data_IF_504391379156
#
_entry.id   IF_504391379156
#
_cell.length_a   1.000
_cell.length_b   1.000
_cell.length_c   1.000
_cell.angle_alpha   90.00
_cell.angle_beta   90.00
_cell.angle_gamma   90.00
#
_symmetry.space_group_name_H-M   'P 1'
#
loop_
_entity.id
_entity.type
_entity.pdbx_description
1 polymer ?
#
# COMPACT_ATOMS: atom_id res chain seq x y z
N UNK A 1 -27.58 -28.84 27.34
CA UNK A 1 -28.19 -28.26 26.34
C UNK A 1 -27.32 -27.17 26.27
N UNK A 2 -26.52 -27.04 25.15
CA UNK A 2 -25.78 -25.85 24.28
C UNK A 2 -25.76 -25.69 23.38
N UNK A 3 -27.08 -25.04 22.19
CA UNK A 3 -27.75 -24.59 20.99
C UNK A 3 -26.49 -23.82 20.14
N UNK A 4 -25.31 -24.08 20.45
CA UNK A 4 -24.71 -23.13 19.36
C UNK A 4 -24.82 -23.60 17.42
N UNK A 5 -25.83 -22.53 17.62
CA UNK A 5 -26.18 -22.18 16.46
C UNK A 5 -25.29 -21.67 15.83
N UNK A 6 -24.72 -22.97 15.24
CA UNK A 6 -23.00 -22.30 13.68
C UNK A 6 -24.07 -22.06 12.75
N UNK A 7 -24.27 -20.50 12.71
CA UNK A 7 -24.74 -19.43 11.45
C UNK A 7 -23.29 -19.94 10.47
N UNK A 8 -23.29 -20.53 9.07
CA UNK A 8 -22.18 -20.48 8.53
C UNK A 8 -21.33 -19.13 8.23
N UNK A 9 -19.95 -19.56 8.71
CA UNK A 9 -19.65 -18.46 8.34
C UNK A 9 -19.79 -17.89 6.48
N UNK A 10 -19.63 -16.77 6.66
CA UNK A 10 -19.56 -16.21 5.25
C UNK A 10 -18.71 -16.99 4.15
N UNK A 11 -18.71 -16.91 2.84
CA UNK A 11 -17.84 -17.12 1.82
C UNK A 11 -17.03 -15.54 1.55
N UNK A 12 -15.84 -16.29 0.99
CA UNK A 12 -14.69 -14.50 1.07
C UNK A 12 -15.20 -14.05 0.19
N UNK A 13 -16.14 -14.01 -1.08
CA UNK A 13 -16.90 -13.23 -1.93
C UNK A 13 -17.97 -12.09 -0.63
N UNK A 14 -18.86 -12.91 -0.29
CA UNK A 14 -20.00 -12.33 0.46
C UNK A 14 -18.97 -11.27 1.87
N UNK A 15 -17.68 -11.52 2.42
CA UNK A 15 -16.77 -11.25 2.89
C UNK A 15 -16.63 -9.95 2.46
N UNK A 16 -15.87 -10.05 1.35
CA UNK A 16 -15.78 -8.54 0.44
C UNK A 16 -16.61 -7.47 0.25
N UNK A 17 -17.68 -8.35 -0.52
CA UNK A 17 -18.83 -7.14 -0.43
C UNK A 17 -19.42 -6.72 0.40
N UNK A 18 -19.29 -7.35 1.85
CA UNK A 18 -19.92 -6.69 2.89
C UNK A 18 -19.02 -5.94 3.65
N UNK A 19 -17.80 -5.94 3.45
CA UNK A 19 -16.40 -4.87 3.94
C UNK A 19 -16.92 -3.69 2.81
N UNK A 20 -17.33 -3.51 2.00
CA UNK A 20 -17.18 -2.50 0.39
C UNK A 20 -18.75 -2.17 0.91
N UNK A 21 -19.93 -2.83 1.25
CA UNK A 21 -20.67 -2.13 1.93
C UNK A 21 -20.42 -1.43 2.74
N UNK A 22 -20.48 -2.18 4.04
CA UNK A 22 -20.23 -1.61 5.51
C UNK A 22 -19.22 -0.01 5.34
N UNK A 23 -18.03 -0.56 5.14
CA UNK A 23 -16.99 0.71 4.51
C UNK A 23 -17.64 1.98 3.52
N UNK A 24 -18.12 1.85 2.59
CA UNK A 24 -18.82 2.66 2.18
C UNK A 24 -20.43 3.48 2.58
N UNK A 25 -20.74 2.60 3.48
CA UNK A 25 -22.08 3.08 4.42
C UNK A 25 -21.21 4.20 5.66
N UNK A 26 -20.16 3.21 6.02
CA UNK A 26 -19.52 4.58 7.45
C UNK A 26 -19.04 5.71 6.52
N UNK A 27 -18.09 5.98 5.07
CA UNK A 27 -17.49 6.92 5.03
C UNK A 27 -18.88 7.64 4.41
N UNK A 28 -20.07 7.63 3.93
CA UNK A 28 -20.82 8.27 3.56
C UNK A 28 -21.71 8.64 4.74
N UNK A 29 -21.97 7.91 5.93
CA UNK A 29 -22.61 8.36 7.41
C UNK A 29 -21.70 9.41 7.47
N UNK A 30 -20.56 10.03 7.81
CA UNK A 30 -19.42 10.75 8.48
C UNK A 30 -19.54 11.84 7.27
N UNK A 31 -19.26 11.91 5.75
CA UNK A 31 -19.38 12.97 5.23
C UNK A 31 -20.87 13.34 5.13
N UNK A 32 -22.01 13.33 5.58
CA UNK A 32 -23.10 13.68 5.32
C UNK A 32 -23.39 14.12 7.19
N UNK A 33 -22.34 13.94 8.02
CA UNK A 33 -22.69 14.41 9.50
C UNK A 33 -21.76 15.48 9.46
N UNK A 34 -20.42 15.50 8.34
CA UNK A 34 -20.04 16.79 8.51
C UNK A 34 -20.28 17.98 7.72
N UNK A 35 -21.47 17.47 6.18
CA UNK A 35 -21.76 18.39 5.74
C UNK A 35 -23.41 18.98 6.22
N UNK A 36 -24.13 17.91 7.41
CA UNK A 36 -24.61 18.69 8.25
C UNK A 36 -24.42 19.86 8.98
N UNK A 37 -23.19 19.67 9.78
CA UNK A 37 -22.32 20.32 10.87
C UNK A 37 -21.78 21.73 10.48
N UNK A 38 -21.76 21.69 8.85
CA UNK A 38 -21.14 22.68 8.30
C UNK A 38 -22.35 23.85 7.92
N UNK A 39 -23.15 23.10 7.71
CA UNK A 39 -25.02 24.38 7.00
C UNK A 39 -24.92 24.55 8.79
N UNK A 40 -25.37 23.65 9.61
CA UNK A 40 -25.82 24.43 10.71
C UNK A 40 -25.90 23.93 12.06
N UNK A 41 -24.31 23.57 12.21
CA UNK A 41 -23.70 23.62 13.68
C UNK A 41 -24.13 22.24 14.72
N UNK A 42 -25.14 21.49 13.93
CA UNK A 42 -25.75 20.04 14.73
C UNK A 42 -24.62 18.83 15.32
N UNK A 43 -24.25 18.96 15.74
CA UNK A 43 -22.90 17.77 16.41
C UNK A 43 -23.01 16.30 16.07
N UNK A 44 -22.92 15.58 15.26
CA UNK A 44 -23.26 13.96 15.46
C UNK A 44 -23.60 14.03 16.93
N UNK A 45 -24.45 12.80 16.94
CA UNK A 45 -24.52 11.98 18.79
C UNK A 45 -23.67 10.81 18.75
N UNK A 46 -23.57 10.30 19.74
CA UNK A 46 -23.04 8.94 19.99
C UNK A 46 -23.05 7.63 18.87
N UNK A 47 -24.60 7.94 19.02
CA UNK A 47 -25.14 6.36 18.06
C UNK A 47 -25.05 7.10 16.87
N UNK A 48 -25.02 8.37 16.39
CA UNK A 48 -24.45 8.02 14.88
C UNK A 48 -22.70 7.98 14.83
N UNK A 49 -22.27 8.71 15.86
CA UNK A 49 -20.63 8.05 15.75
C UNK A 49 -20.57 6.64 15.36
N UNK A 50 -21.45 6.19 16.18
CA UNK A 50 -20.70 4.60 15.98
C UNK A 50 -21.11 4.36 14.31
N UNK A 51 -21.68 4.50 13.72
CA UNK A 51 -21.47 4.11 12.20
C UNK A 51 -20.62 4.88 10.95
N UNK A 52 -19.70 5.75 12.22
CA UNK A 52 -18.61 6.33 11.47
C UNK A 52 -17.57 4.70 11.33
N UNK A 53 -17.65 4.01 11.69
CA UNK A 53 -16.59 2.94 12.41
C UNK A 53 -15.72 2.18 11.45
N UNK A 54 -14.78 1.37 11.32
CA UNK A 54 -14.57 0.94 9.98
C UNK A 54 -15.11 -0.50 10.13
N UNK A 55 -15.07 -1.40 9.27
CA UNK A 55 -15.67 -2.59 9.43
C UNK A 55 -14.39 -3.37 9.92
N UNK A 56 -14.88 -4.60 11.00
CA UNK A 56 -13.64 -5.56 10.99
C UNK A 56 -13.84 -6.65 10.50
N UNK A 57 -12.77 -7.35 10.10
CA UNK A 57 -13.19 -8.72 8.94
C UNK A 57 -12.42 -10.06 10.34
N UNK A 58 -12.67 -10.91 10.37
CA UNK A 58 -12.48 -11.78 11.05
C UNK A 58 -12.22 -13.26 10.88
N UNK A 59 -11.61 -14.05 11.17
CA UNK A 59 -11.61 -15.32 10.43
C UNK A 59 -11.08 -16.39 11.49
N UNK A 60 -12.06 -17.23 11.63
CA UNK A 60 -12.14 -17.99 13.24
C UNK A 60 -11.56 -19.37 12.77
N UNK A 61 -10.42 -19.85 13.10
CA UNK A 61 -9.69 -21.38 12.72
C UNK A 61 -9.98 -21.86 13.66
N UNK A 62 -10.54 -23.01 13.72
CA UNK A 62 -10.51 -24.36 14.84
C UNK A 62 -9.81 -25.67 14.27
N UNK A 63 -9.21 -26.16 14.06
CA UNK A 63 -8.51 -27.23 13.23
C UNK A 63 -9.04 -28.81 13.98
N UNK A 64 -10.50 -29.24 13.29
CA UNK A 64 -10.85 -30.54 13.61
C UNK A 64 -10.29 -31.68 13.19
N UNK A 65 -9.06 -31.32 12.06
CA UNK A 65 -8.37 -32.49 11.70
C UNK A 65 -7.15 -32.35 11.35
N UNK A 66 -6.16 -33.22 11.07
CA UNK A 66 -4.11 -32.39 10.18
C UNK A 66 -4.39 -31.80 9.69
N UNK A 67 -3.69 -30.66 9.99
CA UNK A 67 -3.45 -29.20 8.83
C UNK A 67 -2.85 -29.74 8.29
N UNK A 68 -3.35 -29.30 6.71
CA UNK A 68 -2.67 -29.56 5.52
C UNK A 68 -1.47 -28.41 5.09
N UNK A 69 -0.20 -29.56 4.69
CA UNK A 69 0.65 -28.98 4.50
C UNK A 69 0.68 -28.60 2.97
N UNK A 70 0.94 -27.18 2.88
CA UNK A 70 1.47 -26.29 2.00
C UNK A 70 2.64 -25.48 1.93
N UNK A 71 2.87 -25.56 0.75
CA UNK A 71 4.23 -24.60 -0.05
C UNK A 71 4.00 -23.28 -0.10
N UNK A 72 2.61 -22.60 -0.08
CA UNK A 72 3.03 -21.18 0.11
C UNK A 72 3.63 -20.25 1.30
N UNK A 73 3.82 -18.83 0.46
CA UNK A 73 4.77 -18.14 2.17
C UNK A 73 3.61 -17.40 2.64
N UNK A 74 2.18 -17.47 2.24
CA UNK A 74 1.29 -16.18 2.73
C UNK A 74 0.27 -17.49 3.03
N UNK A 75 -0.55 -16.52 3.64
CA UNK A 75 -2.41 -17.34 3.96
C UNK A 75 -2.23 -18.60 4.17
N UNK A 76 -1.80 -18.70 5.93
CA UNK A 76 -1.26 -19.65 6.76
C UNK A 76 -2.24 -19.23 8.18
N UNK A 77 -2.15 -20.31 8.84
CA UNK A 77 -2.14 -20.10 10.20
C UNK A 77 -1.53 -20.49 11.04
N UNK A 78 -0.42 -20.46 12.32
CA UNK A 78 0.68 -20.88 12.88
C UNK A 78 -0.10 -21.54 14.02
N UNK A 79 -1.38 -20.96 14.70
CA UNK A 79 -1.85 -21.63 15.71
C UNK A 79 -3.29 -21.48 15.65
N UNK A 80 -4.19 -22.26 16.23
CA UNK A 80 -5.60 -22.43 16.31
C UNK A 80 -6.24 -20.77 17.01
N UNK A 81 -7.11 -20.19 16.49
CA UNK A 81 -7.62 -18.91 16.62
C UNK A 81 -8.63 -18.35 15.84
N UNK A 82 -9.28 -17.02 16.55
CA UNK A 82 -9.89 -15.95 16.32
C UNK A 82 -8.83 -14.70 15.50
N UNK A 83 -8.73 -14.31 14.70
CA UNK A 83 -7.81 -13.72 13.74
C UNK A 83 -8.72 -12.31 12.91
N UNK A 84 -8.05 -11.20 13.75
CA UNK A 84 -9.20 -10.32 13.45
C UNK A 84 -8.01 -9.16 12.66
N UNK A 85 -8.63 -7.91 11.82
CA UNK A 85 -7.99 -6.74 11.49
C UNK A 85 -9.25 -5.83 10.91
N UNK A 86 -9.04 -4.19 11.24
CA UNK A 86 -10.02 -3.29 10.70
C UNK A 86 -9.37 -3.00 9.04
N UNK A 87 -10.94 -3.10 8.14
CA UNK A 87 -10.48 -2.70 6.58
C UNK A 87 -10.95 -1.48 6.46
N UNK A 88 -9.89 -0.61 5.51
CA UNK A 88 -10.57 0.17 4.84
C UNK A 88 -10.02 0.01 3.25
N UNK A 89 -10.99 0.53 2.19
CA UNK A 89 -10.99 1.03 0.77
C UNK A 89 -10.75 -0.93 0.13
N UNK A 90 -11.70 -1.29 0.74
CA UNK A 90 -12.09 -2.53 0.58
C UNK A 90 -12.24 -2.89 -1.08
N UNK A 91 -12.98 -1.89 -1.82
CA UNK A 91 -12.75 -2.66 -3.16
C UNK A 91 -12.23 -1.72 -3.94
N UNK A 92 -10.94 -1.36 -3.70
CA UNK A 92 -9.48 -1.20 -3.97
C UNK A 92 -8.60 -2.55 -3.97
N UNK A 93 -8.51 -3.10 -2.66
CA UNK A 93 -7.88 -4.18 -1.82
C UNK A 93 -8.75 -5.25 -2.43
N UNK A 94 -9.97 -5.64 -3.09
CA UNK A 94 -10.52 -6.69 -3.12
C UNK A 94 -10.23 -8.00 -3.83
N UNK A 95 -9.29 -7.49 -4.84
CA UNK A 95 -8.12 -8.64 -5.49
C UNK A 95 -7.22 -9.39 -4.35
N UNK A 96 -6.67 -8.62 -3.56
CA UNK A 96 -5.82 -8.64 -2.69
C UNK A 96 -6.38 -9.82 -1.53
N UNK A 97 -7.41 -9.06 -0.68
CA UNK A 97 -8.31 -9.58 -0.01
C UNK A 97 -8.76 -10.97 -0.10
N UNK A 98 -9.43 -11.36 -1.75
CA UNK A 98 -9.73 -12.50 -2.27
C UNK A 98 -8.64 -13.88 -2.60
N UNK A 99 -7.77 -12.97 -2.35
CA UNK A 99 -6.28 -13.86 -3.12
C UNK A 99 -5.75 -14.28 -1.35
N UNK A 100 -6.18 -13.65 -0.14
CA UNK A 100 -5.47 -14.01 0.95
C UNK A 100 -6.77 -15.10 1.76
N UNK A 101 -8.26 -14.80 1.12
CA UNK A 101 -8.85 -15.05 2.20
C UNK A 101 -9.31 -16.53 1.49
N UNK A 102 -9.28 -16.73 0.08
CA UNK A 102 -9.81 -17.79 -0.27
C UNK A 102 -8.84 -19.13 -0.27
N UNK A 103 -7.65 -19.29 0.30
CA UNK A 103 -7.28 -20.19 0.60
C UNK A 103 -6.87 -20.52 2.30
N UNK A 104 -7.38 -19.49 2.55
CA UNK A 104 -7.39 -19.80 4.14
C UNK A 104 -9.44 -20.81 4.47
N UNK A 105 -9.87 -20.49 3.36
CA UNK A 105 -11.12 -20.91 3.59
C UNK A 105 -11.00 -22.83 3.04
N UNK A 106 -10.42 -22.27 2.21
CA UNK A 106 -10.37 -23.73 0.78
C UNK A 106 -10.13 -24.90 1.70
N UNK A 107 -8.57 -24.20 2.25
CA UNK A 107 -7.56 -25.46 2.66
C UNK A 107 -7.52 -26.03 4.09
N UNK A 108 -7.94 -24.36 4.73
CA UNK A 108 -7.82 -24.63 6.41
C UNK A 108 -9.33 -24.98 7.03
N UNK A 109 -10.59 -24.45 6.50
CA UNK A 109 -12.07 -24.83 6.72
C UNK A 109 -12.42 -23.45 7.74
N UNK A 110 -11.17 -22.21 7.57
CA UNK A 110 -11.80 -21.24 8.21
C UNK A 110 -12.58 -20.64 7.90
N UNK A 111 -13.18 -20.16 8.99
CA UNK A 111 -14.80 -19.39 9.10
C UNK A 111 -14.52 -17.67 9.16
N UNK A 112 -14.88 -16.88 8.60
CA UNK A 112 -15.11 -15.71 8.07
C UNK A 112 -16.37 -15.49 8.72
N UNK A 113 -16.33 -13.64 9.44
CA UNK A 113 -17.12 -12.68 9.94
C UNK A 113 -16.74 -11.42 9.08
N UNK A 114 -17.63 -10.49 9.82
CA UNK A 114 -17.61 -9.45 9.40
C UNK A 114 -18.41 -8.50 10.28
N UNK A 115 -17.56 -7.45 10.88
CA UNK A 115 -18.97 -6.81 12.09
C UNK A 115 -18.52 -5.16 11.90
N UNK A 116 -19.16 -4.51 12.84
CA UNK A 116 -18.63 -2.93 12.93
C UNK A 116 -17.14 -3.16 13.93
N UNK A 117 -16.36 -1.88 13.76
CA UNK A 117 -14.92 -2.31 14.92
C UNK A 117 -15.57 -1.45 15.56
N UNK A 118 -14.64 -0.86 16.65
CA UNK A 118 -14.30 0.38 17.80
C UNK A 118 -13.87 1.15 17.48
N UNK A 119 -13.32 1.04 16.29
CA UNK A 119 -12.67 2.28 15.09
C UNK A 119 -13.11 3.22 14.46
N UNK A 120 -13.19 4.84 15.10
CA UNK A 120 -13.89 5.62 13.74
C UNK A 120 -12.91 5.92 12.70
N UNK A 121 -13.35 6.18 11.47
CA UNK A 121 -13.01 6.85 10.58
C UNK A 121 -12.79 7.95 10.56
N UNK A 122 -10.95 8.88 10.76
CA UNK A 122 -11.06 10.01 10.90
C UNK A 122 -11.32 10.93 9.80
N UNK A 123 -11.75 11.82 9.92
CA UNK A 123 -12.61 12.75 9.01
C UNK A 123 -11.62 13.24 7.88
N UNK A 124 -10.13 13.73 7.79
CA UNK A 124 -9.40 13.84 7.00
C UNK A 124 -9.28 12.42 5.51
N UNK A 125 -9.71 11.64 5.67
CA UNK A 125 -9.72 10.36 5.07
C UNK A 125 -10.95 10.30 4.31
N UNK A 126 -12.42 10.78 4.48
CA UNK A 126 -13.27 10.66 3.78
C UNK A 126 -12.87 12.18 2.77
N UNK A 127 -12.83 13.29 3.27
CA UNK A 127 -12.65 14.01 2.45
C UNK A 127 -11.43 14.43 1.28
N UNK A 128 -12.28 14.54 0.19
CA UNK A 128 -11.59 14.95 -1.12
C UNK A 128 -10.89 16.72 -1.15
N UNK A 129 -10.55 16.85 -1.84
CA UNK A 129 -9.86 18.77 -2.12
C UNK A 129 -11.07 19.27 -2.92
N UNK A 130 -12.15 18.81 -3.56
CA UNK A 130 -13.18 19.75 -3.59
C UNK A 130 -14.26 19.81 -3.18
N UNK A 131 -14.10 19.24 -2.05
CA UNK A 131 -15.03 19.20 -0.56
C UNK A 131 -15.52 20.64 -0.32
N UNK A 132 -16.31 21.28 -1.01
CA UNK A 132 -16.81 22.95 0.07
C UNK A 132 -16.58 23.09 1.17
N UNK A 133 -16.95 22.16 2.43
CA UNK A 133 -16.78 22.19 3.46
C UNK A 133 -15.13 22.03 3.97
N UNK A 134 -14.28 21.93 3.35
CA UNK A 134 -12.53 21.86 3.23
C UNK A 134 -12.71 23.47 3.38
N UNK A 135 -13.22 24.24 2.05
CA UNK A 135 -13.13 25.51 1.84
C UNK A 135 -13.52 26.54 2.61
N UNK A 136 -14.77 26.17 3.36
CA UNK A 136 -15.74 26.48 4.34
C UNK A 136 -15.11 27.21 5.56
N UNK A 137 -15.53 28.55 6.09
CA UNK A 137 -15.16 29.33 7.63
C UNK A 137 -14.78 28.14 8.85
N UNK A 138 -14.89 27.13 8.58
CA UNK A 138 -15.20 26.35 10.09
C UNK A 138 -13.48 25.96 9.88
N UNK A 139 -13.38 26.04 11.26
CA UNK A 139 -11.16 26.01 11.37
C UNK A 139 -11.18 24.48 11.38
N UNK A 140 -9.86 23.73 11.29
CA UNK A 140 -9.12 22.56 11.46
C UNK A 140 -9.39 21.76 12.98
N UNK A 141 -9.34 22.95 13.64
CA UNK A 141 -9.63 22.72 15.13
C UNK A 141 -10.84 22.48 15.63
N UNK A 142 -11.84 23.56 15.41
CA UNK A 142 -13.68 22.95 15.22
C UNK A 142 -13.85 21.52 15.35
N UNK A 143 -13.28 21.57 13.83
CA UNK A 143 -13.68 19.91 13.50
C UNK A 143 -13.09 19.09 14.06
N UNK A 144 -11.94 18.79 14.39
CA UNK A 144 -11.24 18.19 15.47
C UNK A 144 -11.42 17.95 17.08
N UNK A 145 -12.79 18.91 17.84
CA UNK A 145 -13.34 18.77 18.67
C UNK A 145 -14.69 17.82 18.74
N UNK A 146 -15.56 17.92 17.23
CA UNK A 146 -16.54 16.81 17.21
C UNK A 146 -16.50 15.84 16.29
N UNK A 147 -15.33 15.75 15.95
CA UNK A 147 -15.19 14.39 14.58
C UNK A 147 -13.89 13.86 14.90
N UNK A 148 -13.80 12.74 14.72
CA UNK A 148 -12.72 11.72 14.60
C UNK A 148 -11.44 11.93 13.50
N UNK A 149 -10.00 11.86 14.80
CA UNK A 149 -9.21 13.14 13.87
C UNK A 149 -7.86 11.60 13.78
N UNK A 150 -6.94 11.99 13.06
CA UNK A 150 -5.64 10.77 12.83
C UNK A 150 -5.35 10.97 14.16
N UNK A 151 -4.76 10.05 15.39
CA UNK A 151 -4.20 10.19 16.42
C UNK A 151 -3.12 8.76 15.91
N UNK A 152 -1.78 10.23 16.06
CA UNK A 152 -0.79 8.88 16.06
C UNK A 152 -0.05 7.99 16.20
N UNK A 153 -0.88 8.12 17.76
CA UNK A 153 -0.51 6.89 19.01
C UNK A 153 -1.72 5.96 18.16
N UNK A 154 -2.01 5.84 17.36
CA UNK A 154 -3.34 4.91 16.70
C UNK A 154 -2.69 4.39 15.71
N UNK A 155 -1.71 4.91 15.42
CA UNK A 155 -1.19 4.21 13.81
C UNK A 155 -0.52 2.92 14.35
N UNK A 156 -1.01 1.75 13.99
CA UNK A 156 -0.67 0.54 14.48
C UNK A 156 0.40 0.17 13.67
N UNK A 157 2.01 0.15 14.09
CA UNK A 157 3.02 -0.15 13.19
C UNK A 157 3.33 -1.45 13.69
N UNK A 158 2.92 -1.84 15.57
CA UNK A 158 3.70 -3.06 16.35
C UNK A 158 3.40 -4.46 15.17
N UNK A 159 2.91 -4.39 14.72
CA UNK A 159 2.44 -5.81 13.98
C UNK A 159 3.53 -5.98 13.06
N UNK A 160 3.94 -5.29 11.97
CA UNK A 160 4.96 -4.72 11.19
C UNK A 160 6.39 -4.70 11.98
N UNK A 161 6.72 -3.64 12.70
CA UNK A 161 7.75 -3.46 14.32
C UNK A 161 8.11 -4.95 14.79
N UNK A 162 6.96 -6.10 14.52
CA UNK A 162 7.36 -7.44 15.81
C UNK A 162 7.34 -6.56 17.26
N UNK A 163 6.74 -5.58 17.46
CA UNK A 163 6.28 -5.12 19.08
C UNK A 163 4.81 -5.96 19.33
N UNK A 164 4.44 -6.31 18.44
CA UNK A 164 2.96 -7.08 19.21
C UNK A 164 3.08 -8.23 19.95
N UNK A 165 2.08 -7.63 21.43
CA UNK A 165 2.15 -8.78 22.18
C UNK A 165 0.74 -9.71 22.42
N UNK A 166 0.78 -10.93 22.29
CA UNK A 166 -0.41 -11.97 22.66
C UNK A 166 -0.90 -11.49 23.98
N UNK A 167 -2.16 -11.35 23.60
CA UNK A 167 -2.97 -11.07 24.90
C UNK A 167 -3.78 -12.34 24.98
N UNK A 168 -4.42 -13.10 26.08
CA UNK A 168 -5.34 -13.98 26.48
C UNK A 168 -6.56 -13.29 26.07
N UNK A 169 -7.72 -14.13 25.58
CA UNK A 169 -8.93 -13.60 25.07
C UNK A 169 -8.96 -12.48 24.11
N UNK A 170 -7.82 -12.01 22.86
CA UNK A 170 -8.16 -10.79 22.20
C UNK A 170 -7.61 -11.70 20.78
N UNK A 171 -8.26 -11.39 20.04
CA UNK A 171 -8.02 -11.53 18.22
C UNK A 171 -6.33 -11.31 18.23
N UNK A 172 -6.05 -12.22 17.22
CA UNK A 172 -4.54 -12.65 16.66
C UNK A 172 -4.44 -11.39 15.74
N UNK A 173 -3.76 -10.42 15.33
CA UNK A 173 -3.36 -10.02 13.59
C UNK A 173 -3.60 -11.06 12.94
N UNK A 174 -4.66 -10.33 11.62
CA UNK A 174 -4.91 -11.19 10.44
C UNK A 174 -4.64 -10.15 9.22
N UNK A 175 -3.96 -9.48 9.31
CA UNK A 175 -2.89 -8.29 8.58
C UNK A 175 -1.89 -7.33 9.50
N UNK A 176 -0.97 -7.44 8.82
CA UNK A 176 0.23 -6.39 9.23
C UNK A 176 -0.27 -4.82 9.54
N UNK A 177 -1.10 -4.49 9.06
CA UNK A 177 -1.33 -2.76 9.32
C UNK A 177 -2.96 -3.16 9.37
N UNK A 178 -3.26 -2.17 10.31
CA UNK A 178 -5.05 -2.10 9.96
C UNK A 178 -5.84 -0.66 9.18
N UNK A 179 -6.88 -0.14 9.37
CA UNK A 179 -7.51 0.25 8.84
C UNK A 179 -6.79 2.22 8.95
N UNK A 180 -6.67 2.13 9.96
CA UNK A 180 -6.06 3.80 10.28
C UNK A 180 -4.87 3.58 10.01
N UNK A 181 -3.88 3.00 9.80
CA UNK A 181 -2.51 2.46 9.03
C UNK A 181 -2.30 2.87 8.00
N UNK A 182 -2.84 1.90 7.28
CA UNK A 182 -3.60 2.40 5.99
C UNK A 182 -3.73 3.54 5.26
N UNK A 183 -5.09 3.96 5.39
CA UNK A 183 -5.90 5.46 5.07
C UNK A 183 -4.60 6.74 5.35
N UNK A 184 -3.76 6.74 6.30
CA UNK A 184 -2.94 7.67 6.72
C UNK A 184 -1.66 7.12 5.88
N UNK A 185 -1.25 6.04 5.73
CA UNK A 185 -0.31 6.14 4.67
C UNK A 185 -0.59 6.29 2.86
N UNK A 186 -1.87 5.79 2.59
CA UNK A 186 -2.49 6.40 1.63
C UNK A 186 -2.67 7.76 1.19
N UNK A 187 -3.08 8.71 2.07
CA UNK A 187 -2.76 10.04 2.39
C UNK A 187 -1.39 10.33 2.09
N UNK A 188 -0.37 9.89 2.49
CA UNK A 188 1.33 10.37 2.85
C UNK A 188 1.38 10.00 1.21
N UNK A 189 1.27 8.68 0.94
CA UNK A 189 1.69 8.38 -0.39
C UNK A 189 1.62 9.50 -1.91
N UNK A 190 0.33 10.39 -1.50
CA UNK A 190 -0.67 10.96 -2.64
C UNK A 190 0.10 12.65 -2.26
N UNK A 191 0.51 12.91 -0.87
CA UNK A 191 1.38 13.67 -0.83
C UNK A 191 3.03 14.21 -1.17
N UNK A 192 3.38 12.85 -0.93
CA UNK A 192 5.25 12.95 -0.99
C UNK A 192 5.42 12.30 -2.72
N UNK A 193 3.98 11.90 -3.43
CA UNK A 193 4.42 11.09 -4.62
C UNK A 193 4.05 12.22 -6.04
N UNK A 194 2.89 13.03 -5.26
CA UNK A 194 2.06 14.02 -6.38
C UNK A 194 1.07 13.12 -7.04
N UNK A 195 1.14 11.81 -6.45
CA UNK A 195 -0.23 10.43 -7.77
C UNK A 195 -1.55 10.23 -6.65
N UNK A 196 -2.11 9.83 -7.59
CA UNK A 196 -3.33 9.10 -6.71
C UNK A 196 -2.69 7.37 -6.32
N UNK A 197 -2.94 7.15 -5.35
CA UNK A 197 -2.32 6.18 -4.66
C UNK A 197 -2.82 4.62 -5.40
N UNK A 198 -3.77 5.11 -6.05
CA UNK A 198 -4.60 3.57 -6.75
C UNK A 198 -3.90 3.74 -8.26
N UNK A 199 -3.08 4.25 -8.82
CA UNK A 199 -2.24 4.19 -9.86
C UNK A 199 -0.90 3.92 -9.52
N UNK A 200 -0.45 3.44 -8.28
CA UNK A 200 0.83 3.03 -7.95
C UNK A 200 0.35 1.26 -8.23
N UNK A 201 1.57 0.84 -9.44
CA UNK A 201 1.64 -0.86 -9.20
C UNK A 201 2.86 -1.95 -8.73
N UNK A 202 2.47 -2.75 -8.71
CA UNK A 202 3.31 -3.84 -7.54
C UNK A 202 3.88 -4.29 -7.69
N UNK A 203 4.71 -3.76 -9.24
CA UNK A 203 6.19 -3.44 -9.41
C UNK A 203 6.94 -2.43 -9.46
N UNK A 204 7.62 -2.05 -8.33
CA UNK A 204 8.49 -0.67 -7.96
C UNK A 204 9.73 -0.52 -8.66
N UNK A 205 9.96 0.53 -8.66
CA UNK A 205 11.40 1.01 -8.88
C UNK A 205 12.10 2.43 -7.93
N UNK A 206 12.53 2.06 -7.03
CA UNK A 206 13.14 3.26 -7.01
C UNK A 206 14.29 3.78 -7.70
N UNK A 207 14.50 5.25 -7.45
CA UNK A 207 16.10 5.77 -8.14
C UNK A 207 15.68 7.01 -7.40
N UNK A 208 17.60 7.31 -7.04
CA UNK A 208 18.57 8.55 -6.57
C UNK A 208 18.54 9.50 -8.10
N UNK A 209 18.28 9.33 -8.78
CA UNK A 209 18.88 10.38 -9.64
C UNK A 209 17.90 10.97 -10.73
N UNK A 210 17.71 11.85 -11.22
CA UNK A 210 16.71 12.22 -12.28
C UNK A 210 16.74 11.89 -13.51
N UNK A 211 17.82 11.52 -13.80
CA UNK A 211 18.10 10.96 -14.82
C UNK A 211 17.31 9.48 -15.47
N UNK A 212 17.75 8.99 -14.38
CA UNK A 212 16.44 7.48 -14.30
C UNK A 212 15.55 8.15 -14.69
N UNK A 213 14.48 8.89 -13.91
CA UNK A 213 13.22 9.79 -14.37
C UNK A 213 12.54 10.02 -15.69
N UNK A 214 14.13 11.28 -16.37
CA UNK A 214 13.90 11.20 -17.78
C UNK A 214 13.73 9.75 -18.81
N UNK A 215 14.97 8.88 -18.54
CA UNK A 215 15.01 7.64 -18.86
C UNK A 215 13.40 6.88 -19.10
N UNK A 216 12.53 6.57 -18.23
CA UNK A 216 12.11 6.01 -17.87
C UNK A 216 10.69 6.55 -18.19
N UNK A 217 10.45 8.14 -18.58
CA UNK A 217 9.29 8.49 -18.93
C UNK A 217 9.58 8.52 -20.75
N UNK A 218 10.70 9.05 -21.21
CA UNK A 218 11.32 8.43 -22.36
C UNK A 218 10.60 6.92 -23.20
N UNK A 219 11.16 5.99 -22.14
CA UNK A 219 10.79 4.70 -22.78
C UNK A 219 9.40 4.24 -22.45
N UNK A 220 8.50 4.83 -21.16
CA UNK A 220 7.47 4.86 -21.44
C UNK A 220 6.60 5.34 -22.34
N UNK A 221 6.85 6.41 -22.96
CA UNK A 221 6.35 6.86 -24.22
C UNK A 221 6.40 6.00 -25.58
N UNK A 222 8.04 5.26 -25.92
CA UNK A 222 8.07 4.19 -26.29
C UNK A 222 7.22 3.56 -26.29
N UNK A 223 7.10 2.58 -25.71
CA UNK A 223 5.91 1.68 -25.18
C UNK A 223 4.50 2.12 -25.42
N UNK A 224 4.11 2.91 -25.12
CA UNK A 224 2.59 3.63 -25.28
C UNK A 224 2.46 3.74 -26.91
N UNK A 225 3.44 3.99 -27.73
CA UNK A 225 3.30 3.95 -29.07
C UNK A 225 3.81 2.54 -30.05
N UNK A 226 4.26 1.60 -29.25
CA UNK A 226 4.04 0.14 -29.74
C UNK A 226 2.45 -0.25 -29.91
N UNK A 227 1.75 -0.96 -30.52
CA UNK A 227 0.83 -1.18 -30.67
C UNK A 227 0.65 -2.87 -30.16
N UNK A 228 1.82 -3.32 -29.60
CA UNK A 228 1.94 -5.16 -29.01
C UNK A 228 2.36 -4.98 -28.03
N UNK A 229 2.31 -3.81 -27.26
CA UNK A 229 2.93 -3.12 -25.74
C UNK A 229 1.29 -3.41 -24.95
N UNK A 230 1.89 -3.93 -23.80
CA UNK A 230 0.67 -4.37 -22.45
C UNK A 230 0.47 -3.10 -21.94
N UNK A 231 1.31 -1.31 -22.28
CA UNK A 231 1.29 -0.49 -21.39
C UNK A 231 0.19 0.30 -21.90
N UNK A 232 -0.83 0.91 -21.07
CA UNK A 232 -1.95 1.30 -21.90
C UNK A 232 -2.18 3.19 -21.12
N UNK A 233 -1.34 3.59 -20.20
CA UNK A 233 -1.20 4.81 -19.54
C UNK A 233 -0.53 4.81 -18.60
N UNK A 234 0.47 6.43 -18.83
CA UNK A 234 1.63 6.76 -18.25
C UNK A 234 0.36 7.96 -17.45
N UNK A 235 0.87 7.47 -15.94
CA UNK A 235 0.56 8.33 -14.92
C UNK A 235 1.53 9.34 -14.22
N UNK A 236 2.30 10.10 -14.43
CA UNK A 236 2.57 11.54 -13.83
C UNK A 236 2.09 12.35 -12.75
N UNK A 237 3.65 12.54 -12.00
CA UNK A 237 3.10 13.61 -10.83
C UNK A 237 2.30 14.58 -10.91
N UNK A 238 1.34 15.21 -10.40
CA UNK A 238 0.86 16.10 -10.00
C UNK A 238 -0.93 15.49 -11.14
N UNK A 239 -0.77 14.54 -11.20
CA UNK A 239 -2.75 14.18 -11.61
C UNK A 239 -2.64 13.39 -12.81
N UNK A 240 -1.80 14.39 -14.52
CA UNK A 240 -2.13 14.13 -15.32
C UNK A 240 -1.68 12.98 -15.90
N UNK A 241 -2.46 12.40 -17.10
CA UNK A 241 -2.17 11.09 -17.58
C UNK A 241 -1.98 11.29 -19.09
N UNK A 242 -0.77 10.06 -19.65
CA UNK A 242 -0.78 10.03 -21.10
C UNK A 242 -0.75 8.86 -21.66
N UNK A 243 -2.22 8.51 -22.17
CA UNK A 243 -2.81 7.46 -22.76
C UNK A 243 -2.10 6.96 -23.99
N UNK A 244 -2.01 5.51 -24.30
CA UNK A 244 -2.16 4.78 -25.74
C UNK A 244 -2.73 5.61 -27.21
N UNK A 245 -1.98 5.88 -27.87
CA UNK A 245 -2.20 6.62 -29.07
C UNK A 245 -2.55 7.99 -29.02
N UNK A 246 -2.50 8.80 -27.77
CA UNK A 246 -1.90 10.38 -27.84
C UNK A 246 -1.15 11.08 -28.96
N UNK A 247 -1.42 11.91 -29.45
CA UNK A 247 -0.34 12.49 -30.16
C UNK A 247 0.85 12.94 -28.97
N UNK A 248 2.28 12.02 -30.34
CA UNK A 248 3.21 11.97 -29.53
C UNK A 248 3.73 13.62 -29.04
N UNK A 249 4.24 14.60 -29.96
CA UNK A 249 4.07 16.16 -29.35
C UNK A 249 3.84 16.44 -28.38
N UNK A 250 2.11 16.23 -28.08
CA UNK A 250 1.32 17.02 -27.38
C UNK A 250 1.75 16.09 -25.69
N UNK A 251 2.36 14.52 -26.15
CA UNK A 251 2.70 13.79 -25.07
C UNK A 251 4.18 14.36 -24.19
N UNK A 252 5.05 14.19 -25.50
CA UNK A 252 6.67 15.18 -24.82
C UNK A 252 5.96 16.28 -24.32
N UNK A 253 5.28 17.39 -24.60
CA UNK A 253 4.72 18.47 -23.84
C UNK A 253 4.36 18.50 -22.68
N UNK A 254 3.34 17.43 -22.37
CA UNK A 254 2.73 16.96 -21.02
C UNK A 254 3.83 16.47 -20.29
N UNK A 255 4.74 15.74 -20.23
CA UNK A 255 5.62 14.98 -19.43
C UNK A 255 6.58 15.82 -19.32
N UNK A 256 7.49 17.18 -20.14
CA UNK A 256 8.00 18.28 -19.84
C UNK A 256 7.60 19.14 -18.74
N UNK A 257 6.07 19.39 -18.59
CA UNK A 257 5.22 20.40 -17.83
C UNK A 257 4.92 19.79 -16.46
N UNK A 258 5.10 18.68 -16.44
CA UNK A 258 5.29 17.78 -14.61
C UNK A 258 5.89 18.65 -13.75
N UNK A 259 4.95 18.80 -12.69
CA UNK A 259 5.06 19.70 -11.77
C UNK A 259 6.23 19.15 -10.49
N UNK A 260 6.64 17.81 -11.09
CA UNK A 260 7.67 16.77 -10.07
C UNK A 260 8.23 17.73 -9.20
N UNK A 261 9.15 18.78 -9.10
CA UNK A 261 9.78 19.46 -7.84
C UNK A 261 8.61 20.30 -6.66
N UNK A 262 7.38 19.76 -6.82
CA UNK A 262 6.49 20.29 -6.14
C UNK A 262 6.46 19.05 -4.68
N UNK A 263 6.70 17.67 -5.34
CA UNK A 263 6.52 16.33 -4.64
C UNK A 263 8.06 16.09 -4.16
N UNK A 264 8.26 15.65 -2.86
CA UNK A 264 9.27 15.13 -2.70
C UNK A 264 10.08 13.69 -3.02
N UNK A 265 9.18 12.92 -3.52
CA UNK A 265 9.34 12.06 -3.77
C UNK A 265 8.62 11.49 -5.01
N UNK A 266 8.94 11.86 -6.38
CA UNK A 266 7.67 12.12 -7.33
C UNK A 266 7.53 10.90 -7.79
N UNK A 267 6.88 10.25 -8.25
CA UNK A 267 5.86 8.78 -8.97
C UNK A 267 5.47 8.73 -10.18
N UNK A 268 5.97 7.92 -11.09
CA UNK A 268 5.26 7.82 -12.60
C UNK A 268 4.71 6.89 -12.62
N UNK A 269 3.57 6.56 -13.01
CA UNK A 269 3.36 4.84 -12.72
C UNK A 269 2.89 4.75 -14.19
N UNK A 270 3.54 3.59 -15.06
CA UNK A 270 3.49 3.46 -16.26
C UNK A 270 1.76 1.93 -15.71
N UNK A 271 0.71 2.16 -16.19
CA UNK A 271 -0.03 1.39 -16.27
C UNK A 271 -0.15 0.53 -17.42
N UNK A 272 -0.65 -1.31 -17.13
CA UNK A 272 -0.93 -2.06 -18.20
C UNK A 272 -2.30 -1.99 -18.57
N UNK A 273 -2.44 -2.58 -19.69
CA UNK A 273 -4.29 -3.28 -19.71
C UNK A 273 -4.51 -4.00 -19.39
N UNK A 274 -3.74 -5.27 -18.86
CA UNK A 274 -4.14 -6.12 -18.74
C UNK A 274 -3.98 -6.72 -16.99
N UNK A 275 -4.01 -7.73 -16.53
CA UNK A 275 -4.14 -8.09 -14.57
C UNK A 275 -2.32 -7.95 -13.59
N UNK A 276 -1.24 -8.27 -14.56
CA UNK A 276 -0.28 -8.48 -14.77
C UNK A 276 0.43 -7.63 -13.82
N UNK A 277 0.42 -6.55 -13.74
CA UNK A 277 0.51 -5.24 -12.86
C UNK A 277 1.64 -4.16 -13.75
N UNK A 278 1.21 -3.26 -13.78
CA UNK A 278 2.59 -2.52 -14.67
C UNK A 278 3.73 -2.07 -13.44
N UNK A 279 4.47 -0.93 -14.09
CA UNK A 279 6.10 -0.43 -13.46
C UNK A 279 5.44 1.25 -12.47
N UNK A 280 5.76 1.29 -11.41
CA UNK A 280 6.03 2.45 -10.91
C UNK A 280 7.26 2.85 -10.51
N UNK A 281 8.18 4.10 -11.47
CA UNK A 281 9.25 4.46 -10.58
C UNK A 281 9.09 5.48 -9.65
N UNK A 282 9.62 5.79 -8.88
CA UNK A 282 9.56 6.29 -7.45
C UNK A 282 11.46 7.22 -7.44
N UNK A 283 11.36 8.27 -7.89
CA UNK A 283 12.60 9.39 -7.06
C UNK A 283 11.92 9.55 -5.57
N UNK A 284 13.14 8.74 -4.76
CA UNK A 284 13.18 8.76 -3.68
C UNK A 284 14.46 10.23 -3.43
N UNK A 285 15.08 10.02 -4.25
CA UNK A 285 16.22 11.40 -3.68
C UNK A 285 17.60 10.78 -3.22
N UNK A 286 18.33 11.62 -1.59
CA UNK A 286 19.04 10.75 -1.65
C UNK A 286 18.99 10.84 -0.06
N UNK A 287 19.24 9.95 0.79
CA UNK A 287 18.91 10.16 2.19
C UNK A 287 18.14 8.69 2.82
N UNK A 288 18.48 8.09 3.78
CA UNK A 288 18.11 6.79 4.44
C UNK A 288 16.67 7.40 4.87
N UNK A 289 16.48 8.36 5.55
CA UNK A 289 14.91 8.95 5.59
C UNK A 289 14.11 9.16 4.91
N UNK A 290 14.27 9.43 3.42
CA UNK A 290 13.62 9.42 2.56
C UNK A 290 12.98 7.91 1.86
N UNK A 291 14.08 7.50 2.05
CA UNK A 291 14.14 5.95 1.85
C UNK A 291 13.00 4.68 3.00
N UNK A 292 13.11 5.01 4.35
CA UNK A 292 12.29 4.51 5.33
C UNK A 292 10.98 5.46 5.10
N UNK A 293 10.10 6.69 5.03
CA UNK A 293 9.40 7.34 4.80
C UNK A 293 7.96 6.68 3.54
N UNK A 294 9.02 6.22 2.23
CA UNK A 294 8.64 5.72 1.01
C UNK A 294 8.23 4.30 1.11
N UNK A 295 9.18 3.58 1.73
CA UNK A 295 8.88 2.19 2.14
C UNK A 295 7.88 2.03 3.30
N UNK A 296 7.41 2.96 4.22
CA UNK A 296 6.53 3.11 5.38
C UNK A 296 5.27 3.27 4.73
N UNK A 297 5.11 3.46 3.27
CA UNK A 297 3.88 4.10 3.27
C UNK A 297 3.00 3.19 1.88
N UNK A 298 4.37 2.75 1.42
CA UNK A 298 4.12 1.96 0.38
C UNK A 298 3.89 0.40 0.61
N UNK A 299 4.43 0.15 2.05
CA UNK A 299 4.22 -1.23 2.24
C UNK A 299 3.09 -1.62 2.84
N UNK A 300 1.89 -0.75 2.43
CA UNK A 300 0.47 -0.55 2.53
C UNK A 300 -0.41 -1.40 1.53
N UNK A 301 0.32 -1.19 0.58
CA UNK A 301 -0.23 -1.60 -0.69
C UNK A 301 0.50 -2.91 -1.13
N UNK A 302 0.66 -3.38 -0.17
CA UNK A 302 1.46 -5.06 -0.61
C UNK A 302 2.35 -4.61 -2.14
N UNK A 303 3.09 -4.31 -1.79
CA UNK A 303 3.58 -4.78 -3.49
C UNK A 303 4.15 -5.72 -3.71
N UNK A 304 4.03 -6.39 -5.07
CA UNK A 304 4.93 -7.77 -5.23
C UNK A 304 7.23 -7.35 -5.26
N UNK A 305 7.01 -6.50 -5.37
CA UNK A 305 8.48 -6.31 -5.43
C UNK A 305 9.23 -4.62 -5.49
N UNK A 306 9.76 -4.34 -4.60
CA UNK A 306 10.39 -2.99 -5.31
C UNK A 306 12.35 -3.22 -5.39
N UNK A 307 12.53 -2.60 -6.46
CA UNK A 307 14.08 -2.44 -6.73
C UNK A 307 14.68 -0.91 -6.50
N UNK A 308 15.94 -1.25 -6.11
CA UNK A 308 16.81 0.06 -5.64
C UNK A 308 17.68 0.42 -6.81
N UNK A 309 17.40 1.43 -7.90
CA UNK A 309 17.88 1.55 -9.25
C UNK A 309 18.58 2.93 -9.06
N UNK A 310 19.73 2.78 -8.73
CA UNK A 310 20.32 3.92 -8.45
C UNK A 310 22.33 4.04 -8.75
N UNK A 311 22.73 5.41 -8.76
CA UNK A 311 24.54 5.36 -8.25
C UNK A 311 24.95 4.75 -7.06
N UNK A 312 25.98 4.58 -7.47
CA UNK A 312 26.76 4.19 -5.90
C UNK A 312 28.00 4.48 -6.34
N UNK A 313 29.51 4.67 -5.16
CA UNK A 313 30.41 4.56 -5.37
C UNK A 313 31.56 3.33 -5.09
N UNK A 314 31.79 3.32 -6.27
CA UNK A 314 33.31 1.92 -6.41
C UNK A 314 33.89 1.95 -5.29
N UNK A 315 34.06 1.19 -4.60
CA UNK A 315 35.36 0.98 -3.42
C UNK A 315 36.39 0.03 -3.57
N UNK A 316 36.80 -0.57 -5.40
CA UNK A 316 37.08 -1.46 -5.23
C UNK A 316 38.11 -0.71 -6.60
N UNK A 317 39.75 -1.27 -6.49
CA UNK A 317 40.56 -0.66 -7.25
C UNK A 317 40.10 -1.13 -8.83
N UNK A 318 39.37 -2.19 -9.29
CA UNK A 318 38.89 -2.52 -10.46
C UNK A 318 37.69 -2.44 -10.92
N UNK A 319 36.97 -1.60 -10.46
CA UNK A 319 35.74 -1.03 -10.62
C UNK A 319 35.95 0.20 -11.61
N UNK A 320 35.08 -0.08 -12.10
CA UNK A 320 35.14 1.15 -13.46
C UNK A 320 33.88 1.98 -13.45
N UNK A 321 33.74 3.37 -13.72
CA UNK A 321 32.34 4.25 -13.94
C UNK A 321 31.49 3.41 -15.07
N UNK A 322 30.60 2.82 -14.63
CA UNK A 322 29.57 2.21 -15.45
C UNK A 322 29.15 1.06 -15.01
N UNK A 323 29.64 0.37 -14.06
CA UNK A 323 29.75 -1.16 -13.86
C UNK A 323 28.89 -1.03 -13.16
N UNK A 324 28.24 -2.08 -12.78
CA UNK A 324 27.04 -2.53 -12.16
C UNK A 324 27.52 -3.50 -10.73
N UNK A 325 26.82 -2.85 -9.72
CA UNK A 325 26.85 -3.98 -8.64
C UNK A 325 25.69 -4.11 -7.98
N UNK A 326 25.69 -5.47 -8.05
CA UNK A 326 24.52 -6.39 -7.06
C UNK A 326 25.20 -6.47 -5.75
N UNK A 327 24.13 -6.10 -4.72
CA UNK A 327 24.23 -6.30 -3.24
C UNK A 327 23.54 -7.95 -3.04
N UNK A 328 24.66 -8.01 -2.54
CA UNK A 328 24.18 -9.57 -1.92
C UNK A 328 24.34 -9.36 -0.28
N UNK A 329 24.98 -8.39 0.33
CA UNK A 329 24.76 -8.33 2.05
C UNK A 329 24.71 -6.42 2.41
N UNK A 330 24.76 -6.07 3.02
CA UNK A 330 24.50 -4.92 3.38
C UNK A 330 25.36 -4.32 4.93
N UNK A 331 26.25 -3.07 4.96
CA UNK A 331 26.65 -2.90 5.77
C UNK A 331 25.90 -1.47 6.51
N UNK A 332 24.74 -1.67 7.64
CA UNK A 332 23.74 -1.21 7.91
C UNK A 332 24.48 0.31 8.50
N UNK A 333 24.79 1.75 7.93
CA UNK A 333 25.35 2.80 8.78
C UNK A 333 24.53 3.54 8.64
N UNK A 334 23.27 3.63 8.00
CA UNK A 334 21.94 4.38 7.89
C UNK A 334 21.12 4.95 9.09
N UNK A 335 21.10 4.17 10.10
CA UNK A 335 21.03 4.68 11.58
C UNK A 335 19.80 4.56 12.09
N UNK A 336 19.09 4.84 10.72
CA UNK A 336 17.34 4.89 10.74
C UNK A 336 16.19 3.97 10.73
N UNK A 337 16.81 2.61 11.04
CA UNK A 337 16.48 1.64 11.07
C UNK A 337 16.85 0.68 12.70
N UNK A 338 17.80 1.29 13.33
CA UNK A 338 18.82 0.95 14.23
C UNK A 338 18.20 -0.15 15.29
N UNK A 339 16.82 0.34 15.95
CA UNK A 339 15.79 0.45 17.03
C UNK A 339 14.78 -0.55 16.17
N UNK A 340 14.06 -0.78 15.05
CA UNK A 340 13.32 -1.99 14.87
C UNK A 340 14.11 -3.22 14.62
N UNK A 341 15.36 -2.79 14.06
CA UNK A 341 15.69 -3.88 13.16
C UNK A 341 17.38 -3.69 13.66
N UNK A 342 17.67 -4.32 15.08
CA UNK A 342 19.12 -4.09 15.21
C UNK A 342 20.10 -4.61 13.95
N UNK A 343 21.41 -4.31 14.68
CA UNK A 343 22.07 -4.07 13.23
C UNK A 343 23.28 -6.14 13.19
N UNK A 344 22.94 -6.47 14.65
CA UNK A 344 23.11 -8.03 14.55
C UNK A 344 22.24 -8.61 13.58
N UNK A 345 20.74 -8.26 13.14
CA UNK A 345 19.91 -9.05 12.80
C UNK A 345 20.08 -9.28 10.81
N UNK A 346 20.47 -9.93 10.49
CA UNK A 346 20.97 -10.20 9.33
C UNK A 346 19.79 -9.84 8.20
N UNK A 347 20.34 -9.42 6.92
CA UNK A 347 19.30 -9.14 6.10
C UNK A 347 19.55 -9.78 4.61
N UNK A 348 18.95 -10.82 4.77
CA UNK A 348 19.32 -11.69 3.36
C UNK A 348 18.85 -10.91 2.22
N UNK A 349 20.01 -11.27 0.99
CA UNK A 349 19.35 -11.29 -0.33
C UNK A 349 18.15 -12.30 -0.95
N UNK A 350 17.07 -11.75 -1.36
CA UNK A 350 16.11 -12.78 -2.00
C UNK A 350 16.86 -13.69 -3.38
N UNK A 351 16.86 -14.91 -3.11
CA UNK A 351 18.03 -15.68 -4.42
C UNK A 351 16.56 -15.56 -5.47
N UNK A 352 15.37 -15.49 -5.59
CA UNK A 352 14.87 -15.02 -6.74
C UNK A 352 14.92 -13.74 -7.30
N UNK A 353 15.37 -13.10 -6.41
CA UNK A 353 15.63 -11.55 -6.74
C UNK A 353 16.41 -10.80 -7.52
N UNK A 354 17.82 -11.66 -6.73
CA UNK A 354 19.33 -11.93 -7.24
C UNK A 354 19.47 -12.80 -8.71
N UNK A 355 18.78 -14.06 -9.12
CA UNK A 355 18.77 -14.01 -10.29
C UNK A 355 18.14 -13.57 -11.63
N UNK A 356 17.24 -12.89 -10.92
CA UNK A 356 16.51 -12.00 -11.83
C UNK A 356 17.21 -10.97 -12.35
N UNK A 357 17.65 -10.49 -11.83
CA UNK A 357 18.42 -9.17 -11.55
C UNK A 357 19.83 -9.64 -12.53
N UNK A 358 20.78 -10.97 -12.17
CA UNK A 358 21.62 -11.35 -13.02
C UNK A 358 21.46 -11.41 -14.25
N UNK A 359 20.28 -12.23 -14.62
CA UNK A 359 19.95 -12.60 -15.62
C UNK A 359 19.30 -11.29 -16.58
N UNK A 360 18.68 -10.25 -15.76
CA UNK A 360 18.17 -9.10 -16.76
C UNK A 360 19.77 -8.59 -17.57
N UNK A 361 20.59 -8.14 -16.29
CA UNK A 361 21.93 -7.45 -16.59
C UNK A 361 22.52 -8.07 -17.72
N UNK A 362 22.37 -9.81 -17.88
CA UNK A 362 23.01 -9.82 -18.56
C UNK A 362 22.49 -9.98 -20.21
N UNK A 363 20.78 -10.09 -20.04
CA UNK A 363 20.10 -10.15 -21.06
C UNK A 363 20.18 -8.80 -21.68
N UNK A 364 20.84 -7.87 -20.81
CA UNK A 364 20.71 -6.20 -21.33
C UNK A 364 21.97 -5.62 -21.95
N UNK A 365 23.19 -6.26 -21.16
CA UNK A 365 24.90 -5.52 -21.48
C UNK A 365 25.36 -7.14 -22.20
N UNK A 366 25.14 -8.32 -22.49
CA UNK A 366 25.66 -9.39 -23.15
C UNK A 366 26.84 -9.67 -21.86
N UNK A 367 26.97 -9.03 -21.15
CA UNK A 367 28.15 -9.69 -19.90
C UNK A 367 27.46 -10.62 -18.49
N UNK A 368 28.51 -11.05 -18.09
CA UNK A 368 28.26 -12.35 -17.24
C UNK A 368 29.30 -11.88 -15.95
N UNK A 369 28.54 -11.62 -15.04
CA UNK A 369 29.20 -11.50 -13.67
C UNK A 369 30.08 -13.13 -13.89
N UNK A 370 32.07 -12.51 -13.20
CA UNK A 370 32.47 -14.15 -12.88
C UNK A 370 31.95 -14.91 -11.67
#
# INVERSE_FOLDING_TARGET
MGFTSSRPGLTPEEAVDRLERDHAAACRALRDALARYATSGVVPTSDERASFRYPELRVDWQPSEAVPFTRRAWAKFQVPGIYATTVTQPGFFRSYLLEQLRPLVAEFGAHIDVRSSDQEIPYPFVTEAGDEFVHGKLSVAELARHFPTPLLANVGDEIADGLWQFETGRPRPLALFDAVRVDFSLRRLTHYTGTDWRTIQPWILFTNYQRYVDQFVDWSLSELRRPDSPYAELVLPGGSSIRRGADAQSSIAAAAATPWHRYQMPAYNLLRADTAGGITLINIGVGPSNAKTATDHLAVLRPHCWLMIGHCGGLRQSQTIGDYVLAHGYLRRDRILDDQVPLEVPVPALAEVQVALQEAAAHVTGERGE
#
